data_IF_928953592576
#
_entry.id   IF_928953592576
#
_cell.length_a   1.000
_cell.length_b   1.000
_cell.length_c   1.000
_cell.angle_alpha   90.00
_cell.angle_beta   90.00
_cell.angle_gamma   90.00
#
_symmetry.space_group_name_H-M   'P 1'
#
loop_
_entity.id
_entity.type
_entity.pdbx_description
1 polymer ?
#
# COMPACT_ATOMS: atom_id res chain seq x y z
N UNK A 1 0.51 -16.68 11.61
CA UNK A 1 -0.65 -15.78 11.93
C UNK A 1 -0.66 -15.25 10.53
N UNK A 2 -1.94 -15.28 10.11
CA UNK A 2 -2.00 -14.23 8.56
C UNK A 2 -1.79 -12.55 9.48
N UNK A 3 -0.55 -12.23 8.84
CA UNK A 3 -0.13 -11.26 9.24
C UNK A 3 -0.71 -10.17 7.65
N UNK A 4 -1.23 -9.31 8.27
CA UNK A 4 -2.40 -8.16 7.46
C UNK A 4 -1.80 -8.16 6.64
N UNK A 5 -0.17 -8.26 6.23
CA UNK A 5 0.67 -7.45 5.23
C UNK A 5 0.63 -8.96 4.12
N UNK A 6 0.26 -9.89 4.07
CA UNK A 6 0.07 -11.22 3.08
C UNK A 6 1.24 -12.32 4.39
N UNK A 7 1.53 -13.17 2.75
CA UNK A 7 2.64 -14.77 3.59
C UNK A 7 3.76 -14.24 2.38
N UNK A 8 5.09 -14.88 2.95
CA UNK A 8 6.00 -14.59 2.02
C UNK A 8 6.38 -15.47 0.68
N UNK A 9 5.80 -16.28 1.26
CA UNK A 9 6.05 -17.83 0.41
C UNK A 9 4.54 -18.67 0.44
N UNK A 10 3.37 -18.10 -0.18
CA UNK A 10 2.06 -18.20 -0.66
C UNK A 10 2.28 -19.77 -1.48
N UNK A 11 1.63 -21.10 -1.01
CA UNK A 11 1.81 -21.83 -1.72
C UNK A 11 0.27 -21.84 -3.11
N UNK A 12 -0.88 -20.71 -3.22
CA UNK A 12 -1.58 -20.19 -3.92
C UNK A 12 -1.40 -18.62 -4.43
N UNK A 13 -1.97 -18.80 -5.45
CA UNK A 13 -1.70 -17.12 -5.76
C UNK A 13 -2.36 -16.27 -4.76
N UNK A 14 -1.77 -14.88 -4.79
CA UNK A 14 -1.54 -13.90 -3.73
C UNK A 14 -1.85 -12.96 -4.25
N UNK A 15 -2.46 -11.63 -3.84
CA UNK A 15 -2.59 -10.44 -4.30
C UNK A 15 -2.54 -9.52 -2.92
N UNK A 16 -1.20 -8.48 -2.61
CA UNK A 16 -1.15 -7.57 -1.83
C UNK A 16 -1.31 -6.12 -2.08
N UNK A 17 -2.14 -4.99 -1.07
CA UNK A 17 -2.20 -3.31 -1.37
C UNK A 17 -1.17 -3.06 -0.84
N UNK A 18 -0.24 -2.24 -1.20
CA UNK A 18 0.30 -1.20 -0.79
C UNK A 18 -0.45 0.32 -0.95
N UNK A 19 -0.77 0.66 0.38
CA UNK A 19 -1.33 2.07 0.69
C UNK A 19 -0.63 3.07 0.97
N UNK A 20 0.58 2.69 1.49
CA UNK A 20 1.52 3.76 1.72
C UNK A 20 3.19 3.27 1.97
N UNK A 21 3.99 4.10 1.78
CA UNK A 21 5.35 3.45 2.27
C UNK A 21 5.97 4.75 3.22
N UNK A 22 5.14 5.18 3.93
CA UNK A 22 5.19 6.70 4.95
C UNK A 22 6.65 5.93 5.94
N UNK A 23 6.70 4.80 6.63
CA UNK A 23 8.10 4.52 7.16
C UNK A 23 9.32 5.63 6.73
N UNK A 24 9.56 5.35 5.15
CA UNK A 24 10.21 5.89 4.80
C UNK A 24 10.06 7.47 4.61
N UNK A 25 9.19 7.93 4.48
CA UNK A 25 9.23 9.30 4.63
C UNK A 25 9.32 9.95 5.91
N UNK A 26 8.63 9.36 6.75
CA UNK A 26 8.62 9.75 8.21
C UNK A 26 9.54 8.37 9.42
N UNK A 27 10.88 8.17 9.48
CA UNK A 27 11.67 7.16 9.97
C UNK A 27 11.11 7.55 11.60
N UNK A 28 11.47 9.00 11.88
CA UNK A 28 11.64 9.37 13.27
C UNK A 28 10.23 9.01 13.88
N UNK A 29 8.74 8.78 13.03
CA UNK A 29 7.78 9.04 13.69
C UNK A 29 7.32 6.77 13.75
N UNK A 30 7.95 6.42 12.65
CA UNK A 30 7.61 5.03 12.68
C UNK A 30 9.19 4.21 12.62
N UNK A 31 9.96 4.49 13.64
CA UNK A 31 10.93 3.44 13.49
C UNK A 31 10.73 2.25 13.75
N UNK A 32 10.30 1.51 14.24
CA UNK A 32 9.94 0.29 14.00
C UNK A 32 9.17 -0.46 12.75
N UNK A 33 8.87 0.12 11.87
CA UNK A 33 8.12 -0.57 10.85
C UNK A 33 9.21 -0.48 9.57
N UNK A 34 10.29 0.69 9.78
CA UNK A 34 11.42 1.34 9.04
C UNK A 34 11.88 -0.43 8.48
N UNK A 35 12.50 -1.03 9.39
CA UNK A 35 13.11 -2.46 8.87
C UNK A 35 12.03 -3.20 8.26
N UNK A 36 11.26 -3.39 8.88
CA UNK A 36 10.19 -4.30 7.96
C UNK A 36 9.70 -3.64 6.53
N UNK A 37 9.47 -2.56 6.11
CA UNK A 37 9.98 -2.48 4.97
C UNK A 37 10.74 -2.42 3.95
N UNK A 38 11.74 -2.24 4.39
CA UNK A 38 13.42 -2.73 4.23
C UNK A 38 13.53 -4.10 3.79
N UNK A 39 12.93 -4.80 4.97
CA UNK A 39 13.11 -6.53 4.49
C UNK A 39 12.26 -7.14 4.39
N UNK A 40 11.37 -6.93 4.89
CA UNK A 40 10.20 -7.75 4.78
C UNK A 40 8.82 -7.52 3.35
N UNK A 41 8.81 -6.65 3.29
CA UNK A 41 7.69 -5.97 2.42
C UNK A 41 8.52 -5.87 0.59
N UNK A 42 9.40 -5.78 0.64
CA UNK A 42 10.45 -6.45 -0.82
C UNK A 42 10.12 -8.13 -1.22
N UNK A 43 10.04 -9.17 -0.07
CA UNK A 43 10.04 -10.39 0.07
C UNK A 43 8.45 -10.56 -0.65
N UNK A 44 7.38 -9.60 0.43
CA UNK A 44 6.10 -10.11 -0.05
C UNK A 44 5.79 -9.73 -1.25
N UNK A 45 6.12 -8.31 -1.77
CA UNK A 45 6.03 -7.87 -3.01
C UNK A 45 6.34 -8.95 -4.34
N UNK A 46 7.66 -9.85 -3.93
CA UNK A 46 7.80 -10.50 -5.25
C UNK A 46 7.19 -11.69 -5.03
N UNK A 47 6.94 -12.80 -3.89
CA UNK A 47 6.27 -13.34 -3.44
C UNK A 47 4.63 -13.26 -4.02
N UNK A 48 4.27 -12.50 -4.43
CA UNK A 48 2.33 -12.04 -4.87
C UNK A 48 2.89 -12.21 -6.12
N UNK A 49 1.37 -12.37 -6.66
CA UNK A 49 0.78 -12.43 -8.25
C UNK A 49 1.10 -11.17 -8.98
N UNK A 50 0.41 -10.62 -7.97
CA UNK A 50 0.07 -8.96 -8.44
C UNK A 50 0.48 -7.90 -7.41
N UNK A 51 0.80 -6.75 -7.49
CA UNK A 51 0.26 -5.58 -6.09
C UNK A 51 -0.42 -4.37 -6.91
N UNK A 52 -1.31 -4.39 -5.83
CA UNK A 52 -1.99 -3.41 -6.21
C UNK A 52 -0.98 -2.05 -5.42
N UNK A 53 -1.22 -0.82 -6.24
CA UNK A 53 -1.12 0.79 -5.44
C UNK A 53 -1.78 1.12 -5.21
N UNK A 54 -2.13 1.86 -4.60
CA UNK A 54 -3.29 2.71 -4.62
C UNK A 54 -3.91 3.99 -5.39
N UNK A 55 -2.49 4.30 -6.02
CA UNK A 55 -2.41 5.73 -6.77
C UNK A 55 -0.56 5.36 -7.33
N UNK A 56 -0.47 6.44 -8.77
CA UNK A 56 0.71 5.93 -9.63
C UNK A 56 1.81 6.70 -8.64
N UNK A 57 1.13 7.69 -7.77
CA UNK A 57 2.41 7.82 -6.66
C UNK A 57 3.36 6.86 -5.87
N UNK A 58 2.24 5.92 -5.27
CA UNK A 58 2.78 5.28 -4.53
C UNK A 58 3.18 3.19 -5.37
N UNK A 59 3.34 3.42 -6.80
CA UNK A 59 3.34 2.81 -7.78
C UNK A 59 5.22 3.12 -7.90
N UNK A 60 5.40 4.63 -8.09
CA UNK A 60 6.30 5.22 -8.55
C UNK A 60 7.18 4.78 -7.15
N UNK A 61 6.98 4.91 -6.08
CA UNK A 61 7.35 5.23 -5.02
C UNK A 61 8.13 3.79 -4.84
N UNK A 62 7.32 2.64 -4.73
CA UNK A 62 7.78 1.17 -4.81
C UNK A 62 8.77 0.89 -6.06
N UNK A 63 8.44 1.48 -6.86
CA UNK A 63 9.72 1.00 -8.14
C UNK A 63 11.03 1.61 -7.86
N UNK A 64 11.35 3.03 -7.41
CA UNK A 64 12.36 3.64 -6.68
C UNK A 64 13.08 2.83 -5.92
N UNK A 65 12.17 2.68 -5.16
CA UNK A 65 13.16 1.94 -3.35
C UNK A 65 13.03 0.09 -3.72
N UNK A 66 12.57 -0.38 -4.52
CA UNK A 66 12.71 -1.86 -4.51
C UNK A 66 13.13 -2.31 -6.29
N UNK A 67 13.77 -1.23 -7.06
CA UNK A 67 14.35 -1.32 -8.16
C UNK A 67 14.17 -3.63 -8.65
N UNK A 68 14.35 -4.37 -7.87
CA UNK A 68 14.10 -5.58 -8.57
C UNK A 68 12.99 -6.17 -8.78
N UNK A 69 11.98 -5.44 -8.37
CA UNK A 69 10.89 -5.29 -8.81
C UNK A 69 9.74 -5.42 -10.48
N UNK A 70 9.56 -6.21 -10.79
CA UNK A 70 8.95 -6.17 -12.18
C UNK A 70 8.07 -5.08 -12.55
N UNK A 71 7.73 -4.29 -13.70
CA UNK A 71 6.92 -2.98 -13.37
C UNK A 71 5.25 -3.52 -13.41
N UNK A 72 5.65 -4.61 -14.62
CA UNK A 72 4.13 -5.30 -15.08
C UNK A 72 3.26 -5.83 -13.75
N UNK A 73 4.12 -6.35 -12.47
CA UNK A 73 3.53 -6.88 -11.31
C UNK A 73 2.76 -5.92 -10.79
N UNK A 74 3.13 -4.60 -10.58
CA UNK A 74 2.27 -3.57 -9.74
C UNK A 74 1.10 -2.86 -10.75
N UNK A 75 0.10 -2.93 -10.23
CA UNK A 75 -0.95 -2.68 -10.91
C UNK A 75 -1.69 -1.21 -10.13
N UNK A 76 -2.23 -0.06 -10.68
CA UNK A 76 -2.35 0.68 -10.73
C UNK A 76 -3.95 0.78 -10.29
N UNK A 77 -4.62 0.88 -9.11
CA UNK A 77 -5.98 0.79 -8.59
C UNK A 77 -6.67 1.95 -7.86
N UNK A 78 -6.99 3.45 -7.69
CA UNK A 78 -7.21 4.27 -7.27
C UNK A 78 -8.57 3.59 -6.04
N UNK A 79 -8.50 4.54 -4.96
CA UNK A 79 -9.20 4.68 -3.80
C UNK A 79 -10.31 4.99 -4.32
N UNK A 80 -12.05 4.42 -4.32
CA UNK A 80 -13.04 4.93 -4.36
C UNK A 80 -13.71 5.61 -3.84
N UNK A 81 -15.31 6.69 -3.57
CA UNK A 81 -15.59 7.24 -2.78
C UNK A 81 -16.52 7.01 -2.80
N UNK A 82 -17.47 6.35 -2.06
CA UNK A 82 -19.55 6.58 -1.95
C UNK A 82 -19.72 7.60 -1.69
N UNK A 83 -20.59 7.81 -3.28
CA UNK A 83 -20.99 9.02 -3.49
C UNK A 83 -22.22 8.96 -2.87
N UNK A 84 -23.08 7.90 -2.17
CA UNK A 84 -24.08 7.81 -1.87
C UNK A 84 -24.12 8.69 -0.21
N UNK A 85 -22.74 8.82 0.31
CA UNK A 85 -22.46 8.84 1.62
C UNK A 85 -21.95 10.25 1.48
N UNK A 86 -20.86 10.49 0.40
CA UNK A 86 -20.20 11.76 0.26
C UNK A 86 -21.01 12.65 -1.14
N UNK A 87 -21.54 13.16 -0.72
CA UNK A 87 -22.14 14.25 -1.89
C UNK A 87 -22.15 15.82 -1.10
N UNK A 88 -22.83 16.53 -2.39
CA UNK A 88 -22.82 18.01 -1.54
C UNK A 88 -24.17 17.95 -0.69
N UNK A 89 -23.79 18.78 0.77
CA UNK A 89 -25.21 18.85 0.99
C UNK A 89 -24.80 20.20 1.88
N UNK A 90 -26.40 20.52 2.19
CA UNK A 90 -26.33 21.93 2.71
C UNK A 90 -25.30 22.39 4.19
N UNK A 91 -24.61 22.93 3.93
CA UNK A 91 -23.40 23.29 5.33
C UNK A 91 -24.21 22.88 6.71
N UNK A 92 -23.59 21.97 7.14
CA UNK A 92 -24.72 21.76 8.34
C UNK A 92 -23.74 23.13 9.87
N UNK A 93 -24.47 23.05 10.91
CA UNK A 93 -24.17 23.81 12.21
C UNK A 93 -23.28 22.54 12.78
N UNK A 94 -21.98 23.03 12.70
CA UNK A 94 -21.05 22.13 14.05
C UNK A 94 -21.29 23.11 15.15
N UNK A 95 -22.13 22.13 16.19
CA UNK A 95 -22.05 22.30 17.56
C UNK A 95 -21.42 21.89 17.81
N UNK A 96 -20.24 22.70 18.94
CA UNK A 96 -19.04 22.58 19.59
C UNK A 96 -19.71 21.53 21.14
#
# INVERSE_FOLDING_TARGET
MPIAEGILFPQLPQIITVLDLLPFQYPSLLPRWVPYYEYILPGLIKGSTAVVCISEFTRQEVLERYSSIPEEKLKVIHGGVDLERFHPCSPGVIKE
#
